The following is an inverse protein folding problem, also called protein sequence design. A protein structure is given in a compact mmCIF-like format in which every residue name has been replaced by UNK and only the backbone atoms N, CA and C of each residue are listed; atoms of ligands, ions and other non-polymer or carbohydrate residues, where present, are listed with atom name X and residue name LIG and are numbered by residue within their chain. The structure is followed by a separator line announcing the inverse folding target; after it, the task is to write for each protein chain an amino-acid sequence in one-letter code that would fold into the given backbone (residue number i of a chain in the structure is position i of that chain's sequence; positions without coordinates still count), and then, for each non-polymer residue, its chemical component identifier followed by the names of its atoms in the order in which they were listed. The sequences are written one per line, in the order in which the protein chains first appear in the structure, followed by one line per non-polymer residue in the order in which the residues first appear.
data_IF_311214171073
#
_entry.id   IF_311214171073
#
_cell.length_a   1.000
_cell.length_b   1.000
_cell.length_c   1.000
_cell.angle_alpha   90.00
_cell.angle_beta   90.00
_cell.angle_gamma   90.00
#
_symmetry.space_group_name_H-M   'P 1'
#
loop_
_entity.id
_entity.type
_entity.pdbx_description
1 polymer ?
#
# COMPACT_ATOMS: atom_id res chain seq x y z
N UNK A 1 -12.08 6.76 8.28
CA UNK A 1 -11.96 7.22 6.73
C UNK A 1 -11.36 6.41 6.15
N UNK A 2 -9.96 5.65 5.85
CA UNK A 2 -9.30 5.04 5.01
C UNK A 2 -9.97 3.98 4.64
N UNK A 3 -11.08 3.31 5.15
CA UNK A 3 -11.71 2.23 4.21
C UNK A 3 -12.80 3.13 3.18
N UNK A 4 -13.23 4.20 3.64
CA UNK A 4 -14.29 5.06 2.85
C UNK A 4 -13.57 5.83 1.63
N UNK A 5 -12.27 6.27 1.80
CA UNK A 5 -11.56 6.14 0.79
C UNK A 5 -10.85 5.67 -0.20
N UNK A 6 -10.55 4.28 0.45
CA UNK A 6 -10.63 3.13 -0.93
C UNK A 6 -11.65 2.82 -1.72
N UNK A 7 -12.76 2.55 -0.71
CA UNK A 7 -14.20 2.57 -1.67
C UNK A 7 -14.50 3.84 -2.70
N UNK A 8 -14.23 4.95 -2.22
CA UNK A 8 -14.18 6.19 -3.35
C UNK A 8 -13.38 5.63 -4.38
N UNK A 9 -11.81 5.08 -4.18
CA UNK A 9 -10.79 4.73 -4.96
C UNK A 9 -11.45 3.97 -6.34
N UNK A 10 -12.60 2.71 -5.28
CA UNK A 10 -13.00 1.99 -6.25
C UNK A 10 -13.97 2.36 -7.50
N UNK A 11 -15.34 2.99 -6.56
CA UNK A 11 -15.89 3.82 -7.81
C UNK A 11 -15.30 4.37 -8.35
N UNK A 12 -14.67 5.42 -8.47
CA UNK A 12 -13.60 5.93 -9.36
C UNK A 12 -13.28 4.96 -10.30
N UNK A 13 -12.45 4.10 -10.24
CA UNK A 13 -12.31 2.95 -10.97
C UNK A 13 -12.76 3.03 -11.80
N UNK A 14 -14.14 2.33 -11.38
CA UNK A 14 -15.04 1.83 -12.05
C UNK A 14 -15.26 2.82 -13.04
N UNK A 15 -16.31 3.79 -12.23
CA UNK A 15 -16.53 5.40 -13.16
C UNK A 15 -15.48 5.70 -14.59
N UNK A 16 -14.39 5.66 -14.16
CA UNK A 16 -13.07 5.60 -15.50
C UNK A 16 -13.57 4.58 -16.32
N UNK A 17 -13.66 3.27 -15.96
CA UNK A 17 -13.73 2.11 -16.31
C UNK A 17 -15.07 2.39 -18.00
N UNK A 18 -16.06 2.60 -17.38
CA UNK A 18 -17.19 2.68 -18.33
C UNK A 18 -17.23 3.95 -18.88
N UNK A 19 -16.40 4.78 -18.47
CA UNK A 19 -16.61 6.54 -19.27
C UNK A 19 -15.31 5.96 -20.39
N UNK A 20 -13.83 5.65 -20.26
CA UNK A 20 -13.09 5.04 -20.54
C UNK A 20 -13.73 3.90 -22.08
N UNK A 21 -15.15 3.22 -21.76
CA UNK A 21 -15.90 2.22 -23.26
C UNK A 21 -14.77 0.90 -22.96
N UNK A 22 -14.53 0.50 -21.53
CA UNK A 22 -14.12 -0.94 -21.18
C UNK A 22 -15.36 -1.37 -21.35
N UNK A 23 -15.63 -2.82 -22.11
CA UNK A 23 -17.39 -3.34 -22.41
C UNK A 23 -16.56 -4.73 -21.01
N UNK A 24 -17.92 -4.71 -20.50
CA UNK A 24 -18.06 -6.04 -19.89
C UNK A 24 -18.69 -5.83 -18.56
N UNK A 25 -18.35 -6.85 -17.69
CA UNK A 25 -18.77 -6.60 -16.13
C UNK A 25 -16.96 -6.37 -15.39
N UNK A 26 -17.16 -5.21 -14.20
CA UNK A 26 -15.66 -4.65 -13.83
C UNK A 26 -15.95 -6.22 -12.65
N UNK A 27 -14.15 -6.62 -13.17
CA UNK A 27 -14.14 -7.74 -12.32
C UNK A 27 -13.68 -7.92 -10.91
N UNK A 28 -14.94 -8.24 -10.31
CA UNK A 28 -15.29 -8.32 -8.76
C UNK A 28 -14.37 -8.18 -7.83
N UNK A 29 -13.58 -9.64 -8.36
CA UNK A 29 -12.38 -10.42 -7.73
C UNK A 29 -11.51 -9.50 -7.47
N UNK A 30 -10.98 -9.01 -8.32
CA UNK A 30 -9.56 -8.18 -9.14
C UNK A 30 -10.53 -6.81 -7.42
N UNK A 31 -11.16 -6.09 -7.39
CA UNK A 31 -11.69 -4.86 -7.29
C UNK A 31 -11.38 -5.40 -5.84
N UNK A 32 -12.22 -6.72 -5.57
CA UNK A 32 -11.77 -6.86 -3.82
C UNK A 32 -10.39 -6.72 -3.05
N UNK A 33 -9.83 -7.62 -4.07
CA UNK A 33 -8.22 -7.62 -3.87
C UNK A 33 -7.48 -6.45 -3.61
N UNK A 34 -8.13 -5.36 -4.84
CA UNK A 34 -7.65 -4.29 -4.56
C UNK A 34 -7.88 -3.07 -3.01
N UNK A 35 -9.33 -3.28 -2.91
CA UNK A 35 -9.61 -3.04 -1.39
C UNK A 35 -9.16 -3.54 -0.42
N UNK A 36 -8.76 -4.72 -0.31
CA UNK A 36 -7.96 -5.23 0.79
C UNK A 36 -6.55 -4.93 0.72
N UNK A 37 -5.88 -5.24 -0.54
CA UNK A 37 -4.30 -5.16 -0.21
C UNK A 37 -4.35 -3.74 0.17
N UNK A 38 -4.82 -2.42 -0.57
CA UNK A 38 -4.86 -1.08 -0.69
C UNK A 38 -4.80 -0.51 1.02
N UNK A 39 -5.94 -0.95 1.69
CA UNK A 39 -6.29 -1.00 3.00
C UNK A 39 -5.44 -0.96 4.27
N UNK A 40 -4.99 -2.43 3.30
CA UNK A 40 -4.11 -3.43 4.33
C UNK A 40 -2.42 -2.66 4.90
N UNK A 41 -2.30 -2.16 3.45
CA UNK A 41 -0.96 -1.32 3.83
C UNK A 41 -1.28 0.10 4.38
N UNK A 42 -2.65 0.65 3.97
CA UNK A 42 -2.68 2.04 4.69
C UNK A 42 -3.03 1.72 6.10
N UNK A 43 -4.01 0.95 6.59
CA UNK A 43 -3.79 0.67 7.93
C UNK A 43 -2.24 0.37 8.78
N UNK A 44 -1.47 -0.55 8.28
CA UNK A 44 -0.07 -0.33 8.35
C UNK A 44 0.54 0.62 8.69
N UNK A 45 0.68 1.62 7.74
CA UNK A 45 1.08 2.52 7.73
C UNK A 45 0.51 3.87 8.57
N UNK A 46 -0.88 3.57 8.60
CA UNK A 46 -1.44 4.50 9.65
C UNK A 46 -1.13 4.31 11.20
N UNK A 47 -1.28 2.92 12.09
CA UNK A 47 -0.58 2.41 12.74
C UNK A 47 0.57 3.06 13.27
N UNK A 48 2.34 2.73 11.85
CA UNK A 48 3.04 3.30 12.52
C UNK A 48 3.32 4.41 12.86
N UNK A 49 2.43 5.52 12.03
CA UNK A 49 2.38 7.01 11.92
C UNK A 49 2.11 7.40 13.57
N UNK A 50 0.61 6.73 13.60
CA UNK A 50 0.29 6.62 15.22
C UNK A 50 1.24 6.46 16.64
N UNK A 51 2.00 5.30 16.27
CA UNK A 51 2.79 4.89 17.19
C UNK A 51 3.64 5.90 17.52
N UNK A 52 4.33 6.74 15.91
CA UNK A 52 5.16 7.51 15.90
C UNK A 52 5.06 8.87 16.83
N UNK A 53 3.58 8.84 16.19
CA UNK A 53 2.92 10.57 16.96
C UNK A 53 2.72 10.47 18.13
N UNK A 54 3.03 9.21 18.84
CA UNK A 54 2.66 9.01 20.93
C UNK A 54 3.96 9.29 21.14
N UNK A 55 4.87 8.55 20.80
CA UNK A 55 6.57 8.29 21.13
C UNK A 55 7.27 9.86 21.10
N UNK A 56 6.59 10.30 19.71
CA UNK A 56 7.70 11.61 19.70
C UNK A 56 6.61 12.65 19.96
N UNK A 57 7.01 14.00 21.14
CA UNK A 57 5.89 15.13 21.24
C UNK A 57 6.11 16.19 19.83
N UNK A 58 7.66 15.89 19.41
CA UNK A 58 7.91 16.74 18.12
C UNK A 58 6.73 16.01 16.65
N UNK A 59 5.00 17.07 16.28
CA UNK A 59 5.08 16.27 15.13
C UNK A 59 5.77 16.19 13.84
N UNK A 60 7.05 17.22 14.15
CA UNK A 60 7.74 16.89 12.56
C UNK A 60 8.30 15.84 12.40
N UNK A 61 8.63 14.85 13.27
CA UNK A 61 9.07 13.72 13.18
C UNK A 61 8.18 12.55 12.14
N UNK A 62 7.15 11.96 13.20
CA UNK A 62 6.46 11.71 12.46
C UNK A 62 5.89 11.97 10.68
N UNK A 63 5.55 13.40 10.85
CA UNK A 63 5.56 13.96 9.58
C UNK A 63 6.97 13.42 8.30
N UNK A 64 8.30 14.35 8.88
CA UNK A 64 9.32 13.86 8.02
C UNK A 64 9.45 12.41 7.70
N UNK A 65 9.17 11.17 8.88
CA UNK A 65 9.03 9.78 8.38
C UNK A 65 7.86 9.71 7.01
N UNK A 66 7.10 10.18 7.59
CA UNK A 66 5.59 9.67 6.14
C UNK A 66 6.21 10.14 5.28
N UNK A 67 6.72 11.44 4.79
CA UNK A 67 7.00 11.74 3.88
C UNK A 67 8.18 11.30 2.79
N UNK A 68 9.24 11.21 3.84
CA UNK A 68 10.71 10.35 3.59
C UNK A 68 10.12 8.74 2.90
N UNK A 69 9.32 8.27 3.65
CA UNK A 69 8.97 7.29 3.39
C UNK A 69 7.88 6.84 2.25
N UNK A 70 7.06 8.03 1.89
CA UNK A 70 6.25 8.14 0.60
C UNK A 70 7.14 8.11 -0.92
N UNK A 71 8.39 8.88 -0.71
CA UNK A 71 9.08 9.05 -1.64
C UNK A 71 10.07 7.65 -1.95
N UNK A 72 10.56 7.59 -0.41
CA UNK A 72 10.97 5.79 -0.99
C UNK A 72 10.19 4.90 -1.46
N UNK A 73 8.79 4.99 -1.05
CA UNK A 73 7.96 3.69 -1.80
C UNK A 73 7.32 3.86 -3.04
N UNK A 74 7.80 5.37 -3.62
CA UNK A 74 7.48 5.23 -4.91
C UNK A 74 8.48 5.02 -5.66
N UNK A 75 9.77 5.48 -4.93
CA UNK A 75 11.30 4.90 -5.98
C UNK A 75 11.95 3.40 -6.11
N UNK A 76 10.90 2.56 -4.78
CA UNK A 76 11.57 1.49 -4.94
C UNK A 76 10.93 0.93 -5.92
N UNK A 77 9.63 1.24 -6.58
CA UNK A 77 8.99 0.34 -7.75
C UNK A 77 9.78 0.48 -8.63
N UNK A 78 10.98 1.25 -9.18
CA UNK A 78 11.79 1.18 -10.06
C UNK A 78 12.84 0.30 -9.96
N UNK A 79 13.49 -0.12 -8.99
CA UNK A 79 14.00 -1.18 -8.43
C UNK A 79 13.15 -2.95 -8.24
N UNK A 80 14.43 -3.55 -8.30
CA UNK A 80 13.65 -5.41 -8.32
C UNK A 80 12.62 -5.45 -7.36
N UNK A 81 11.72 -6.06 -7.53
CA UNK A 81 10.67 -6.54 -6.37
C UNK A 81 10.98 -7.25 -4.85
N UNK A 82 12.35 -7.67 -5.10
CA UNK A 82 13.45 -7.96 -3.94
C UNK A 82 13.64 -6.98 -2.52
N UNK A 83 13.55 -5.95 -3.45
CA UNK A 83 14.06 -4.28 -2.48
C UNK A 83 12.59 -4.04 -2.14
N UNK A 84 11.90 -3.98 -2.68
CA UNK A 84 10.41 -3.30 -1.91
C UNK A 84 9.77 -3.72 -0.94
N UNK A 85 10.41 -5.32 -0.89
CA UNK A 85 10.00 -5.96 0.26
C UNK A 85 10.94 -5.50 1.57
N UNK A 86 11.72 -4.71 1.70
CA UNK A 86 12.64 -4.32 2.74
C UNK A 86 11.93 -2.78 3.32
N UNK A 87 11.30 -2.12 2.14
CA UNK A 87 10.03 -0.70 3.00
C UNK A 87 8.74 -1.05 3.26
N UNK A 88 8.12 -0.36 4.14
CA UNK A 88 6.78 -0.75 4.38
C UNK A 88 5.85 0.24 2.87
N UNK A 89 6.07 1.59 3.01
CA UNK A 89 5.78 2.19 1.69
C UNK A 89 5.76 0.83 0.40
N UNK A 90 7.10 0.11 0.28
CA UNK A 90 7.15 -0.53 -0.85
C UNK A 90 5.99 -2.08 -0.93
N UNK A 91 5.16 -2.05 0.03
CA UNK A 91 4.40 -2.97 0.36
C UNK A 91 2.75 -2.38 -0.60
N UNK A 92 2.97 -1.56 -1.36
CA UNK A 92 1.81 -1.43 -2.40
C UNK A 92 2.39 -1.65 -4.04
N UNK A 93 3.80 -1.73 -3.76
CA UNK A 93 4.23 -2.25 -5.12
C UNK A 93 4.09 -3.79 -5.20
N UNK A 94 4.48 -4.56 -4.13
CA UNK A 94 4.57 -5.89 -3.82
C UNK A 94 3.39 -6.19 -3.70
N UNK A 95 1.82 -5.61 -3.40
CA UNK A 95 0.88 -6.32 -3.74
C UNK A 95 0.18 -5.69 -4.75
N UNK A 96 1.06 -5.06 -5.79
CA UNK A 96 0.22 -4.74 -7.14
C UNK A 96 0.21 -6.27 -7.77
N UNK A 97 -0.67 -6.36 -8.20
CA UNK A 97 -1.20 -7.60 -8.92
C UNK A 97 -1.32 -7.06 -10.34
N UNK A 98 -1.18 -6.18 -10.89
CA UNK A 98 -1.88 -5.50 -12.70
C UNK A 98 0.38 -5.66 -12.72
N UNK A 99 0.57 -6.32 -13.85
CA UNK A 99 1.53 -5.68 -14.79
C UNK A 99 1.56 -4.92 -15.59
N UNK A 100 2.53 -4.22 -16.19
CA UNK A 100 2.91 -3.36 -17.47
C UNK A 100 4.10 -3.71 -18.18
N UNK A 101 3.86 -4.15 -19.42
CA UNK A 101 5.10 -4.30 -19.81
C UNK A 101 4.50 -3.30 -21.29
N UNK A 102 5.67 -2.61 -21.43
CA UNK A 102 5.94 -1.73 -22.37
C UNK A 102 7.16 -2.28 -23.30
N UNK A 103 6.84 -1.93 -24.73
CA UNK A 103 7.58 -2.25 -25.76
C UNK A 103 7.86 -1.10 -26.11
N UNK A 104 9.39 -0.84 -26.56
CA UNK A 104 10.01 0.16 -26.91
C UNK A 104 9.89 0.48 -28.39
N UNK A 105 9.81 -0.69 -29.23
CA UNK A 105 9.90 -0.32 -30.30
C UNK A 105 8.24 0.29 -31.12
N UNK A 106 7.69 -0.66 -30.66
CA UNK A 106 5.94 -0.70 -31.22
C UNK A 106 5.17 0.85 -30.19
N UNK A 107 5.88 0.89 -28.99
CA UNK A 107 5.23 1.76 -27.79
C UNK A 107 4.30 1.31 -27.71
N UNK A 108 4.13 0.38 -27.54
CA UNK A 108 2.68 -0.11 -27.13
C UNK A 108 2.80 -0.55 -25.81
N UNK A 109 1.83 -0.20 -24.66
CA UNK A 109 1.59 -0.90 -23.46
C UNK A 109 1.02 -2.09 -23.07
N UNK A 110 0.91 -2.87 -22.70
CA UNK A 110 0.62 -4.18 -22.32
C UNK A 110 0.34 -4.54 -20.74
N UNK A 111 -1.06 -4.20 -20.57
CA UNK A 111 -1.65 -4.48 -18.96
C UNK A 111 -2.08 -5.82 -18.63
N UNK A 112 -1.56 -6.51 -17.82
CA UNK A 112 -1.79 -7.90 -17.56
C UNK A 112 -2.10 -8.22 -16.42
N UNK A 113 -2.76 -9.07 -15.75
CA UNK A 113 -3.13 -9.81 -14.41
C UNK A 113 -1.80 -10.33 -14.26
N UNK A 114 -1.04 -10.37 -12.59
CA UNK A 114 -0.31 -10.89 -12.25
C UNK A 114 -0.66 -11.83 -11.00
N UNK A 115 -0.32 -13.17 -10.75
CA UNK A 115 -0.29 -13.73 -9.65
C UNK A 115 -0.39 -12.83 -8.28
N UNK A 116 -1.24 -12.64 -7.07
CA UNK A 116 -1.30 -12.30 -5.84
C UNK A 116 0.27 -12.83 -4.99
N UNK A 117 0.77 -11.41 -4.52
CA UNK A 117 1.55 -12.20 -3.61
C UNK A 117 1.19 -12.38 -2.19
N UNK A 118 0.51 -13.87 -1.58
CA UNK A 118 0.39 -14.16 -0.61
C UNK A 118 1.84 -13.74 0.31
N UNK A 119 2.30 -14.40 0.33
CA UNK A 119 3.93 -14.40 0.92
C UNK A 119 4.15 -12.96 1.73
N UNK A 120 3.71 -12.00 0.28
CA UNK A 120 4.18 -10.47 0.81
C UNK A 120 2.64 -9.93 1.65
N UNK A 121 1.79 -10.23 1.78
CA UNK A 121 0.57 -9.97 2.54
C UNK A 121 0.48 -10.85 3.68
N UNK A 122 1.26 -11.65 3.87
CA UNK A 122 1.61 -12.24 5.47
C UNK A 122 2.33 -11.61 6.09
N UNK A 123 3.29 -11.02 5.31
CA UNK A 123 4.43 -10.56 5.47
C UNK A 123 4.39 -9.03 6.37
N UNK A 124 3.36 -8.16 6.17
CA UNK A 124 2.79 -7.05 5.89
C UNK A 124 2.48 -7.27 7.31
N UNK A 125 1.10 -8.14 7.05
CA UNK A 125 0.31 -8.62 8.76
C UNK A 125 1.20 -8.54 9.80
N UNK A 126 2.36 -9.12 9.40
CA UNK A 126 3.43 -9.91 10.75
C UNK A 126 3.97 -8.27 10.74
N UNK A 127 4.59 -7.74 10.47
CA UNK A 127 4.84 -6.19 10.48
C UNK A 127 3.76 -5.66 10.69
N UNK A 128 2.44 -5.53 10.71
CA UNK A 128 1.47 -4.83 11.71
C UNK A 128 1.82 -5.07 12.90
N UNK A 129 0.98 -6.99 13.21
CA UNK A 129 1.53 -6.68 14.74
C UNK A 129 2.29 -6.30 15.44
N UNK A 130 3.95 -6.48 14.93
CA UNK A 130 4.84 -6.45 15.33
C UNK A 130 5.02 -4.64 15.37
N UNK A 131 4.50 -3.99 15.20
CA UNK A 131 4.33 -2.89 15.20
C UNK A 131 3.44 -2.10 16.16
N UNK A 132 2.14 -2.71 16.19
CA UNK A 132 1.28 -2.86 17.19
C UNK A 132 1.73 -3.12 18.77
N UNK A 133 2.55 -4.31 18.93
CA UNK A 133 2.63 -5.05 19.67
C UNK A 133 4.01 -3.73 20.62
N UNK A 134 4.69 -3.59 19.61
CA UNK A 134 6.14 -2.51 19.75
C UNK A 134 5.17 -1.24 20.55
N UNK A 135 4.37 -0.68 19.90
CA UNK A 135 4.27 0.45 20.18
C UNK A 135 3.66 0.25 21.47
N UNK A 136 2.67 -0.50 21.85
CA UNK A 136 2.04 -0.61 23.39
C UNK A 136 2.88 -1.07 24.11
N UNK A 137 3.41 -1.76 23.89
CA UNK A 137 4.65 -2.01 24.84
C UNK A 137 5.43 -0.68 25.32
N UNK A 138 5.90 -0.11 24.72
CA UNK A 138 6.60 1.13 24.25
C UNK A 138 5.87 2.50 25.44
N UNK A 139 4.86 2.59 25.01
CA UNK A 139 3.74 3.61 25.59
C UNK A 139 3.17 3.40 26.93
N UNK A 140 3.12 2.00 27.47
CA UNK A 140 2.94 1.30 28.66
C UNK A 140 4.23 1.72 29.48
N UNK A 141 5.34 1.92 28.85
CA UNK A 141 6.27 2.08 29.95
C UNK A 141 6.81 3.84 29.84
N UNK A 142 6.00 4.43 29.53
CA UNK A 142 6.33 5.87 29.40
C UNK A 142 5.22 6.51 30.51
N UNK A 143 4.19 6.18 30.77
CA UNK A 143 3.22 6.14 31.92
C UNK A 143 3.13 5.57 33.23
N UNK A 144 4.51 5.16 33.30
CA UNK A 144 4.60 4.79 34.83
C UNK A 144 6.27 5.35 35.14
#
# INVERSE_FOLDING_TARGET
YMLATVLLQLIVIVAVGYTAGFWGNPPSNKLLYYLLFTTAVNLTILLLQQVLSLLFKNQMIPLSVGIIGSFAGLFIMYFPQSLERFFLWGYYGVLMFVGMDWDRATRITDFHYVPVDWNGFIALSIMFFTIYITGRALFVRKEM
#
